data_IF_330690142654
#
_entry.id   IF_330690142654
#
_cell.length_a   1.000
_cell.length_b   1.000
_cell.length_c   1.000
_cell.angle_alpha   90.00
_cell.angle_beta   90.00
_cell.angle_gamma   90.00
#
_symmetry.space_group_name_H-M   'P 1'
#
loop_
_entity.id
_entity.type
_entity.pdbx_description
1 polymer ?
#
# COMPACT_ATOMS: atom_id res chain seq x y z
N UNK A 1 14.78 15.15 -10.07
CA UNK A 1 15.53 13.81 -9.46
C UNK A 1 15.27 13.33 -8.12
N UNK A 2 15.33 14.23 -7.41
CA UNK A 2 14.98 13.79 -5.68
C UNK A 2 13.53 13.40 -5.25
N UNK A 3 12.37 14.13 -5.63
CA UNK A 3 10.92 13.76 -6.27
C UNK A 3 11.02 12.56 -7.06
N UNK A 4 11.72 12.15 -7.66
CA UNK A 4 11.24 10.62 -8.60
C UNK A 4 11.74 9.65 -7.59
N UNK A 5 13.26 9.68 -6.98
CA UNK A 5 13.52 8.55 -5.70
C UNK A 5 12.44 8.84 -4.72
N UNK A 6 12.22 9.61 -4.32
CA UNK A 6 10.83 9.75 -2.85
C UNK A 6 9.79 9.03 -3.36
N UNK A 7 9.00 8.96 -5.23
CA UNK A 7 8.07 8.92 -5.33
C UNK A 7 8.42 6.97 -5.46
N UNK A 8 9.61 6.45 -6.03
CA UNK A 8 9.99 5.41 -6.20
C UNK A 8 10.11 4.35 -4.68
N UNK A 9 10.40 5.17 -3.59
CA UNK A 9 11.15 4.57 -2.47
C UNK A 9 9.14 4.69 -1.94
N UNK A 10 8.87 5.45 -1.68
CA UNK A 10 7.31 5.11 -1.12
C UNK A 10 6.55 4.28 -1.84
N UNK A 11 6.68 3.82 -3.47
CA UNK A 11 6.30 2.53 -3.76
C UNK A 11 6.92 1.20 -3.43
N UNK A 12 7.97 0.96 -3.31
CA UNK A 12 9.30 0.24 -2.43
C UNK A 12 8.39 -0.13 -1.09
N UNK A 13 8.31 0.92 -0.50
CA UNK A 13 7.70 0.60 0.90
C UNK A 13 6.63 0.17 1.45
N UNK A 14 5.34 1.05 0.16
CA UNK A 14 4.01 0.24 0.14
C UNK A 14 3.99 -1.15 0.13
N UNK A 15 4.93 -1.99 -1.02
CA UNK A 15 5.32 -3.34 -1.85
C UNK A 15 5.83 -4.04 0.58
N UNK A 16 6.70 -3.28 0.67
CA UNK A 16 6.72 -3.92 2.12
C UNK A 16 5.73 -3.97 3.04
N UNK A 17 5.56 -2.75 3.02
CA UNK A 17 4.20 -2.50 4.15
C UNK A 17 2.96 -3.79 3.60
N UNK A 18 2.57 -4.06 2.54
CA UNK A 18 1.81 -5.34 2.17
C UNK A 18 2.07 -6.48 2.97
N UNK A 19 3.94 -7.07 2.21
CA UNK A 19 4.14 -8.40 2.35
C UNK A 19 3.75 -8.27 4.16
N UNK A 20 4.42 -7.73 4.89
CA UNK A 20 4.27 -7.35 6.22
C UNK A 20 2.73 -7.86 6.78
N UNK A 21 2.39 -6.69 6.63
CA UNK A 21 0.82 -6.95 6.56
C UNK A 21 0.41 -8.08 6.51
N UNK A 22 0.35 -9.13 5.26
CA UNK A 22 -0.41 -10.55 4.62
C UNK A 22 0.37 -11.22 5.85
N UNK A 23 1.71 -11.37 5.92
CA UNK A 23 2.28 -12.48 6.54
C UNK A 23 2.22 -11.72 8.35
N UNK A 24 1.73 -11.10 8.29
CA UNK A 24 1.36 -10.65 9.92
C UNK A 24 -0.46 -10.77 10.20
N UNK A 25 -0.96 -10.91 9.18
CA UNK A 25 -2.23 -11.41 9.39
C UNK A 25 -2.31 -12.94 9.45
N UNK A 26 -1.36 -13.70 9.40
CA UNK A 26 -1.80 -14.98 9.26
C UNK A 26 -1.28 -15.58 10.81
N UNK A 27 -0.69 -14.66 11.76
CA UNK A 27 -0.69 -15.26 13.24
C UNK A 27 -2.05 -15.13 13.77
N UNK A 28 -2.75 -13.85 14.09
CA UNK A 28 -4.31 -14.58 14.28
C UNK A 28 -4.72 -15.80 13.91
N UNK A 29 -4.72 -15.82 12.62
CA UNK A 29 -5.54 -17.21 11.79
C UNK A 29 -5.07 -18.37 12.72
N UNK A 30 -3.53 -18.75 12.63
CA UNK A 30 -2.93 -20.07 12.67
C UNK A 30 -3.46 -20.27 14.34
N UNK A 31 -3.39 -18.87 15.21
CA UNK A 31 -3.67 -19.11 16.64
C UNK A 31 -5.38 -19.08 16.95
N UNK A 32 -6.31 -18.66 16.55
CA UNK A 32 -7.43 -18.71 16.23
C UNK A 32 -7.71 -20.17 16.12
N UNK A 33 -7.42 -20.93 14.63
CA UNK A 33 -7.58 -21.90 14.27
C UNK A 33 -7.12 -23.21 15.48
N UNK A 34 -5.75 -22.84 15.87
CA UNK A 34 -4.94 -23.79 16.63
C UNK A 34 -6.26 -24.40 18.21
N UNK A 35 -6.40 -22.96 18.65
CA UNK A 35 -7.42 -23.04 19.68
C UNK A 35 -8.90 -23.63 19.75
N UNK A 36 -9.23 -23.61 18.70
CA UNK A 36 -9.94 -24.29 18.06
C UNK A 36 -10.20 -26.02 18.37
N UNK A 37 -9.00 -26.20 17.47
CA UNK A 37 -8.92 -27.65 17.40
C UNK A 37 -7.98 -28.12 18.90
N UNK A 38 -7.81 -27.39 19.91
CA UNK A 38 -7.09 -28.08 21.31
C UNK A 38 -8.17 -27.93 22.36
N UNK A 39 -9.10 -26.97 22.33
CA UNK A 39 -10.07 -26.46 23.63
C UNK A 39 -11.19 -27.04 23.50
N UNK A 40 -11.78 -27.67 22.57
CA UNK A 40 -13.10 -27.38 21.91
C UNK A 40 -14.31 -26.46 22.07
N UNK A 41 -13.60 -25.04 22.17
CA UNK A 41 -13.94 -24.00 22.62
C UNK A 41 -14.94 -23.51 21.52
N UNK A 42 -16.06 -22.60 22.47
CA UNK A 42 -16.99 -22.25 21.47
C UNK A 42 -16.81 -21.30 20.45
N UNK A 43 -18.13 -21.39 19.36
CA UNK A 43 -18.01 -20.61 18.24
C UNK A 43 -17.12 -19.25 18.13
N UNK A 44 -17.85 -18.38 19.21
CA UNK A 44 -16.66 -17.10 19.28
C UNK A 44 -15.23 -17.26 19.01
N UNK A 45 -14.91 -18.15 19.72
CA UNK A 45 -13.16 -17.73 19.50
C UNK A 45 -12.76 -18.27 17.96
N UNK A 46 -13.14 -18.61 17.41
CA UNK A 46 -13.01 -19.02 15.73
C UNK A 46 -13.28 -17.55 15.27
N UNK A 47 -14.68 -16.78 15.15
CA UNK A 47 -15.02 -15.47 14.71
C UNK A 47 -14.32 -14.37 15.48
N UNK A 48 -13.69 -13.84 16.81
CA UNK A 48 -12.15 -13.57 16.99
C UNK A 48 -10.69 -13.55 16.07
N UNK A 49 -10.32 -15.31 15.62
CA UNK A 49 -9.53 -15.11 15.04
C UNK A 49 -9.38 -14.77 13.41
N UNK A 50 -10.49 -14.98 12.89
CA UNK A 50 -11.12 -14.99 11.67
C UNK A 50 -10.61 -13.55 11.42
N UNK A 51 -11.83 -12.62 12.14
CA UNK A 51 -12.23 -11.66 12.17
C UNK A 51 -10.74 -10.39 12.22
N UNK A 52 -9.51 -10.73 12.89
CA UNK A 52 -9.04 -10.05 13.49
C UNK A 52 -7.69 -10.29 12.09
N UNK A 53 -7.90 -11.46 11.89
CA UNK A 53 -7.12 -11.57 9.88
C UNK A 53 -7.76 -11.43 8.90
N UNK A 54 -9.23 -10.70 8.95
CA UNK A 54 -9.94 -10.15 7.89
C UNK A 54 -9.47 -8.29 7.79
N UNK A 55 -9.78 -8.31 9.56
CA UNK A 55 -9.41 -6.66 9.72
C UNK A 55 -7.97 -6.03 9.37
N UNK A 56 -6.97 -7.00 10.01
CA UNK A 56 -5.24 -6.75 9.85
C UNK A 56 -5.23 -6.41 8.34
N UNK A 57 -5.61 -7.82 7.19
CA UNK A 57 -5.45 -7.82 6.16
C UNK A 57 -5.85 -6.82 4.98
N UNK A 58 -7.19 -6.57 5.49
CA UNK A 58 -7.88 -4.74 5.05
C UNK A 58 -6.86 -3.69 5.12
N UNK A 59 -7.00 -3.34 6.72
CA UNK A 59 -6.05 -2.75 6.57
C UNK A 59 -4.34 -2.23 6.14
N UNK A 60 -3.91 -3.45 6.29
CA UNK A 60 -2.45 -3.43 5.25
C UNK A 60 -2.91 -3.00 3.68
N UNK A 61 -4.08 -3.86 2.95
CA UNK A 61 -4.33 -3.42 1.48
C UNK A 61 -4.86 -1.79 1.73
N UNK A 62 -5.22 -1.53 2.79
CA UNK A 62 -5.57 -0.01 2.34
C UNK A 62 -4.26 1.10 2.55
N UNK A 63 -3.63 0.69 3.77
CA UNK A 63 -2.19 1.36 3.68
C UNK A 63 -0.83 1.10 2.38
N UNK A 64 -1.42 -0.04 1.79
CA UNK A 64 -0.71 -0.24 0.64
C UNK A 64 -1.41 0.72 -0.51
N UNK A 65 -2.75 1.06 -0.61
CA UNK A 65 -3.13 1.06 -1.58
C UNK A 65 -2.72 3.14 -1.63
N UNK A 66 -2.64 3.67 -0.26
CA UNK A 66 -2.78 5.24 -0.07
C UNK A 66 -1.09 5.16 -0.18
N UNK A 67 -0.18 4.54 0.33
CA UNK A 67 1.24 4.38 0.01
C UNK A 67 1.64 4.50 -1.47
N UNK A 68 1.33 3.52 -2.06
CA UNK A 68 1.41 3.41 -3.69
C UNK A 68 0.56 4.30 -4.45
N UNK A 69 -0.41 5.07 -4.16
CA UNK A 69 -1.11 6.05 -5.07
C UNK A 69 -0.14 7.58 -5.00
N UNK A 70 -0.04 7.39 -3.62
CA UNK A 70 0.88 8.84 -3.29
C UNK A 70 2.18 9.06 -4.01
N UNK A 71 2.69 7.79 -3.93
CA UNK A 71 3.91 7.22 -4.69
C UNK A 71 3.56 7.52 -5.98
N UNK A 72 2.47 7.14 -7.12
CA UNK A 72 2.22 7.05 -8.67
C UNK A 72 1.67 9.06 -8.21
N UNK A 73 1.18 9.36 -7.44
CA UNK A 73 0.71 10.84 -7.41
C UNK A 73 1.92 11.95 -7.87
N UNK A 74 2.78 11.48 -7.21
CA UNK A 74 4.04 11.85 -7.54
C UNK A 74 4.68 12.05 -8.89
N UNK A 75 4.44 10.75 -9.57
CA UNK A 75 5.25 10.96 -10.47
C UNK A 75 4.26 11.68 -11.91
N UNK A 76 3.33 11.25 -11.61
CA UNK A 76 2.09 11.98 -12.36
C UNK A 76 2.43 13.73 -11.99
N UNK A 77 2.22 14.39 -11.08
CA UNK A 77 2.56 15.68 -11.15
C UNK A 77 4.18 15.84 -12.03
N UNK A 78 4.74 15.07 -11.44
CA UNK A 78 6.59 15.51 -12.34
C UNK A 78 6.32 15.50 -13.71
N UNK A 79 5.46 14.70 -14.53
CA UNK A 79 5.48 14.25 -15.56
C UNK A 79 4.35 15.34 -16.54
N UNK A 80 3.48 16.08 -15.58
CA UNK A 80 3.17 16.78 -16.12
C UNK A 80 3.64 18.39 -15.89
N UNK A 81 4.53 18.48 -14.93
CA UNK A 81 5.49 19.51 -14.64
C UNK A 81 6.33 19.79 -16.36
N UNK A 82 7.05 18.88 -16.21
CA UNK A 82 7.75 18.58 -17.21
C UNK A 82 7.17 18.75 -18.94
N UNK A 83 5.84 18.23 -18.95
CA UNK A 83 5.06 18.77 -20.20
C UNK A 83 5.09 19.88 -20.21
N UNK A 84 4.57 20.85 -19.33
CA UNK A 84 4.53 22.25 -19.33
C UNK A 84 5.72 22.88 -19.78
N UNK A 85 6.63 22.85 -18.93
CA UNK A 85 8.01 23.08 -19.24
C UNK A 85 8.13 23.11 -20.60
N UNK A 86 8.41 21.71 -21.24
CA UNK A 86 8.38 21.34 -22.40
C UNK A 86 7.71 22.35 -23.94
N UNK A 87 6.25 22.99 -23.17
CA UNK A 87 5.54 23.38 -23.79
C UNK A 87 5.81 24.63 -24.35
N UNK A 88 6.26 25.48 -23.26
CA UNK A 88 6.37 26.53 -22.52
C UNK A 88 7.68 27.14 -23.71
N UNK A 89 8.69 26.04 -23.52
CA UNK A 89 9.84 26.03 -24.46
C UNK A 89 9.16 26.11 -26.02
N UNK A 90 8.84 25.68 -26.49
CA UNK A 90 8.30 25.53 -27.84
C UNK A 90 7.31 26.91 -28.39
N UNK A 91 6.72 26.84 -27.24
CA UNK A 91 5.65 28.52 -27.33
C UNK A 91 6.93 29.40 -28.01
N UNK A 92 7.56 29.72 -27.37
CA UNK A 92 8.92 31.11 -27.11
C UNK A 92 9.69 30.60 -28.21
N UNK A 93 9.95 29.11 -28.72
CA UNK A 93 10.64 29.45 -29.43
C UNK A 93 9.62 29.32 -31.93
N UNK A 94 8.63 29.47 -31.16
CA UNK A 94 7.67 30.04 -31.98
C UNK A 94 7.74 31.36 -32.22
N UNK A 95 7.68 31.98 -31.42
CA UNK A 95 7.70 33.81 -31.27
C UNK A 95 9.10 34.56 -31.38
N UNK A 96 10.14 33.79 -32.21
CA UNK A 96 11.52 34.63 -32.24
C UNK A 96 11.70 33.94 -33.48
#
# INVERSE_FOLDING_TARGET
MALRLIGTILKVFAWVVLVLGVLGSLAPLVTGLSRMAMRRLPWPGLMGGFGAFLMILLMAIFYFLLLYATGELIFLLLDIEENTRLTAHYLRQRQG
#
